data_IF_243185140473
#
_entry.id   IF_243185140473
#
_cell.length_a   1.000
_cell.length_b   1.000
_cell.length_c   1.000
_cell.angle_alpha   90.00
_cell.angle_beta   90.00
_cell.angle_gamma   90.00
#
_symmetry.space_group_name_H-M   'P 1'
#
loop_
_entity.id
_entity.type
_entity.pdbx_description
1 polymer ?
#
# COMPACT_ATOMS: atom_id res chain seq x y z
N UNK A 1 -12.28 -10.09 -19.76
CA UNK A 1 -12.28 -10.11 -18.54
C UNK A 1 -10.79 -10.66 -17.88
N UNK A 2 -9.81 -10.11 -16.72
CA UNK A 2 -8.53 -10.21 -16.25
C UNK A 2 -8.24 -11.28 -15.45
N UNK A 3 -9.37 -12.29 -14.90
CA UNK A 3 -9.41 -12.82 -13.89
C UNK A 3 -10.38 -13.91 -14.40
N UNK A 4 -10.76 -15.00 -14.71
CA UNK A 4 -11.64 -15.75 -14.79
C UNK A 4 -11.43 -17.70 -14.88
N UNK A 5 -12.30 -18.27 -14.32
CA UNK A 5 -12.40 -20.20 -14.44
C UNK A 5 -12.80 -20.52 -15.16
N UNK A 6 -12.70 -19.39 -16.82
CA UNK A 6 -13.39 -20.12 -18.31
C UNK A 6 -14.80 -19.47 -18.06
N UNK A 7 -15.74 -19.62 -18.81
CA UNK A 7 -17.09 -19.51 -19.11
C UNK A 7 -17.38 -19.54 -20.47
N UNK A 8 -18.97 -20.11 -20.94
CA UNK A 8 -19.15 -19.95 -22.18
C UNK A 8 -20.24 -19.10 -22.88
N UNK A 9 -20.04 -18.51 -23.78
CA UNK A 9 -20.50 -17.14 -24.48
C UNK A 9 -20.88 -17.88 -25.98
N UNK A 10 -22.01 -18.22 -25.77
CA UNK A 10 -23.42 -18.41 -27.18
C UNK A 10 -22.20 -19.98 -26.92
N UNK A 11 -22.15 -20.46 -28.36
CA UNK A 11 -21.33 -21.63 -28.54
C UNK A 11 -19.74 -21.69 -28.41
N UNK A 12 -19.38 -20.52 -27.95
CA UNK A 12 -17.53 -20.66 -27.88
C UNK A 12 -17.33 -20.85 -26.20
N UNK A 13 -16.53 -21.37 -26.11
CA UNK A 13 -15.95 -21.89 -24.58
C UNK A 13 -14.25 -20.64 -24.95
N UNK A 14 -14.44 -20.16 -23.66
CA UNK A 14 -13.58 -19.03 -23.03
C UNK A 14 -12.82 -19.89 -22.13
N UNK A 15 -11.43 -20.06 -22.22
CA UNK A 15 -10.94 -21.20 -21.56
C UNK A 15 -10.35 -20.19 -20.22
N UNK A 16 -10.07 -20.89 -19.16
CA UNK A 16 -9.67 -20.22 -17.30
C UNK A 16 -8.46 -19.91 -17.53
N UNK A 17 -8.48 -18.29 -17.11
CA UNK A 17 -7.17 -17.86 -16.57
C UNK A 17 -6.31 -18.70 -15.82
N UNK A 18 -5.18 -19.33 -15.52
CA UNK A 18 -4.27 -19.79 -14.88
C UNK A 18 -3.65 -19.32 -13.56
N UNK A 19 -3.06 -18.15 -13.96
CA UNK A 19 -2.42 -16.95 -13.35
C UNK A 19 -3.54 -16.07 -12.94
N UNK A 20 -3.84 -15.70 -11.58
CA UNK A 20 -5.18 -14.80 -11.20
C UNK A 20 -4.52 -13.41 -10.51
N UNK A 21 -3.19 -13.44 -10.97
CA UNK A 21 -2.62 -12.13 -10.47
C UNK A 21 -2.89 -10.68 -11.16
N UNK A 22 -3.59 -9.73 -11.05
CA UNK A 22 -3.63 -8.45 -11.06
C UNK A 22 -3.44 -7.22 -10.04
N UNK A 23 -2.71 -6.40 -11.18
CA UNK A 23 -2.13 -4.91 -10.69
C UNK A 23 -2.92 -4.00 -11.45
N UNK A 24 -4.10 -3.66 -10.84
CA UNK A 24 -4.56 -2.13 -11.41
C UNK A 24 -3.83 -1.08 -10.93
N UNK A 25 -3.33 0.28 -11.91
CA UNK A 25 -3.06 1.20 -11.39
C UNK A 25 -4.28 1.68 -12.12
N UNK A 26 -4.93 2.86 -11.52
CA UNK A 26 -5.84 3.93 -11.66
C UNK A 26 -5.04 5.64 -11.35
N UNK A 27 -5.16 6.22 -12.61
CA UNK A 27 -4.37 7.67 -12.01
C UNK A 27 -6.06 8.69 -11.47
N UNK A 28 -6.73 8.43 -11.89
CA UNK A 28 -7.76 8.54 -11.06
C UNK A 28 -9.10 7.81 -10.07
N UNK A 29 -8.31 7.81 -9.19
CA UNK A 29 -9.05 6.84 -7.85
C UNK A 29 -10.76 7.53 -7.63
N UNK A 30 -10.79 8.56 -7.87
CA UNK A 30 -12.27 9.61 -7.80
C UNK A 30 -13.01 8.68 -9.20
N UNK A 31 -13.01 8.32 -9.82
CA UNK A 31 -13.70 7.44 -11.09
C UNK A 31 -14.24 5.73 -10.42
N UNK A 32 -13.41 5.26 -9.57
CA UNK A 32 -13.21 3.92 -8.92
C UNK A 32 -14.69 4.55 -7.90
N UNK A 33 -14.16 5.92 -6.88
CA UNK A 33 -15.06 5.72 -6.09
C UNK A 33 -17.09 6.30 -6.13
N UNK A 34 -16.53 7.04 -8.00
CA UNK A 34 -18.22 7.55 -8.70
C UNK A 34 -18.58 6.42 -9.26
N UNK A 35 -18.45 5.07 -9.45
CA UNK A 35 -18.87 3.86 -10.67
C UNK A 35 -19.14 3.29 -9.37
N UNK A 36 -18.32 2.84 -8.28
CA UNK A 36 -19.34 2.27 -6.80
C UNK A 36 -20.68 2.28 -6.70
N UNK A 37 -20.87 4.14 -6.61
CA UNK A 37 -21.87 4.46 -6.63
C UNK A 37 -23.16 4.40 -7.30
N UNK A 38 -22.62 3.65 -8.62
CA UNK A 38 -24.30 3.71 -9.49
C UNK A 38 -24.85 2.51 -8.99
N UNK A 39 -26.05 3.02 -9.22
CA UNK A 39 -27.81 1.97 -8.58
C UNK A 39 -26.55 0.52 -9.40
N UNK A 40 -26.78 -0.60 -8.56
CA UNK A 40 -26.52 -2.11 -9.37
C UNK A 40 -25.14 -2.24 -9.55
N UNK A 41 -24.54 -0.99 -9.56
CA UNK A 41 -22.79 -2.11 -9.66
C UNK A 41 -22.10 -2.37 -7.82
N UNK A 42 -21.62 -3.63 -8.65
CA UNK A 42 -20.89 -4.22 -7.97
C UNK A 42 -19.55 -4.33 -7.14
N UNK A 43 -18.92 -3.44 -7.72
CA UNK A 43 -17.61 -2.86 -7.78
C UNK A 43 -16.88 -3.28 -5.87
N UNK A 44 -17.83 -1.92 -5.79
CA UNK A 44 -17.14 -1.74 -3.99
C UNK A 44 -16.91 -3.09 -3.74
N UNK A 45 -18.42 -4.06 -3.91
CA UNK A 45 -18.33 -5.18 -3.03
C UNK A 45 -17.18 -6.60 -3.47
N UNK A 46 -17.11 -6.34 -4.57
CA UNK A 46 -15.83 -6.96 -5.68
C UNK A 46 -14.20 -6.73 -5.19
N UNK A 47 -14.07 -5.27 -4.91
CA UNK A 47 -13.03 -4.85 -4.18
C UNK A 47 -12.81 -5.09 -3.02
N UNK A 48 -13.81 -5.60 -1.91
CA UNK A 48 -13.92 -5.41 -0.53
C UNK A 48 -13.63 -7.52 -1.11
N UNK A 49 -14.46 -8.26 -1.51
CA UNK A 49 -13.95 -9.49 -1.65
C UNK A 49 -12.62 -9.74 -1.93
N UNK A 50 -12.09 -8.95 -2.74
CA UNK A 50 -10.80 -9.40 -3.35
C UNK A 50 -9.37 -9.20 -2.51
N UNK A 51 -10.21 -8.32 -1.52
CA UNK A 51 -8.81 -7.84 -0.53
C UNK A 51 -9.05 -9.22 0.93
N UNK A 52 -10.53 -9.32 0.72
CA UNK A 52 -10.78 -10.28 1.85
C UNK A 52 -10.39 -11.54 1.48
N UNK A 53 -9.92 -11.62 -0.02
CA UNK A 53 -9.24 -13.35 -0.75
C UNK A 53 -10.70 -14.50 -1.00
N UNK A 54 -11.65 -13.51 -0.92
CA UNK A 54 -12.88 -14.35 -1.28
C UNK A 54 -13.39 -14.44 -2.80
N UNK A 55 -14.05 -15.63 -2.95
CA UNK A 55 -14.13 -15.83 -4.63
C UNK A 55 -15.02 -14.85 -5.53
N UNK A 56 -14.81 -14.33 -6.39
CA UNK A 56 -15.35 -13.55 -6.66
C UNK A 56 -16.93 -14.06 -7.84
N UNK A 57 -18.08 -14.24 -7.05
CA UNK A 57 -19.34 -14.82 -7.85
C UNK A 57 -20.21 -13.53 -8.31
N UNK A 58 -20.21 -12.86 -10.05
CA UNK A 58 -21.07 -11.71 -10.46
C UNK A 58 -22.24 -12.30 -10.03
N UNK A 59 -23.78 -11.83 -8.82
CA UNK A 59 -24.65 -12.46 -9.12
C UNK A 59 -25.56 -11.76 -10.03
N UNK A 60 -25.15 -11.25 -11.19
CA UNK A 60 -26.02 -10.16 -12.21
C UNK A 60 -25.69 -10.30 -13.77
N UNK A 61 -25.14 -11.46 -13.81
CA UNK A 61 -24.11 -11.64 -15.14
C UNK A 61 -25.03 -12.84 -15.57
N UNK A 62 -25.95 -12.88 -16.52
CA UNK A 62 -26.29 -14.12 -17.48
C UNK A 62 -25.61 -15.51 -17.91
N UNK A 63 -24.10 -14.71 -17.66
CA UNK A 63 -22.81 -15.74 -17.82
C UNK A 63 -22.12 -15.91 -16.21
N UNK A 64 -21.60 -17.38 -15.68
CA UNK A 64 -21.25 -18.02 -14.46
C UNK A 64 -20.29 -17.39 -15.11
N UNK A 65 -19.83 -15.97 -14.53
CA UNK A 65 -18.02 -15.82 -14.99
C UNK A 65 -17.58 -15.73 -13.58
N UNK A 66 -16.60 -16.46 -13.06
CA UNK A 66 -16.31 -16.62 -11.65
C UNK A 66 -14.77 -16.59 -11.39
N UNK A 67 -14.20 -16.27 -10.82
CA UNK A 67 -12.83 -16.64 -10.51
C UNK A 67 -12.73 -16.70 -8.96
N UNK A 68 -12.36 -18.28 -8.63
CA UNK A 68 -11.93 -18.59 -7.50
C UNK A 68 -10.47 -18.29 -7.02
N UNK A 69 -10.21 -17.73 -6.04
CA UNK A 69 -8.50 -17.19 -4.92
C UNK A 69 -8.21 -15.47 -5.86
N UNK A 70 -8.88 -15.01 -6.10
CA UNK A 70 -8.01 -13.78 -6.84
C UNK A 70 -7.26 -12.98 -6.07
N UNK A 71 -6.24 -12.43 -6.91
CA UNK A 71 -5.28 -12.47 -6.18
C UNK A 71 -4.72 -10.93 -7.06
N UNK A 72 -5.82 -10.13 -6.65
CA UNK A 72 -6.07 -8.44 -7.33
C UNK A 72 -5.52 -7.22 -6.30
N UNK A 73 -4.36 -6.25 -6.44
CA UNK A 73 -4.05 -5.06 -6.31
C UNK A 73 -4.65 -3.63 -7.03
N UNK A 74 -4.93 -3.22 -6.11
CA UNK A 74 -4.81 -2.03 -6.50
C UNK A 74 -4.46 -0.54 -6.35
N UNK A 75 -3.91 0.01 -7.19
CA UNK A 75 -3.10 1.17 -6.22
C UNK A 75 -4.01 2.41 -7.02
N UNK A 76 -4.51 3.34 -6.78
CA UNK A 76 -4.96 4.83 -7.03
C UNK A 76 -4.13 5.96 -6.70
N UNK A 77 -4.37 7.05 -7.68
CA UNK A 77 -4.30 8.14 -7.12
C UNK A 77 -5.46 9.06 -6.85
N UNK A 78 -5.51 10.08 -5.71
CA UNK A 78 -6.61 11.26 -6.11
C UNK A 78 -5.77 12.04 -5.06
N UNK A 79 -6.73 13.43 -5.36
CA UNK A 79 -6.56 14.85 -4.75
C UNK A 79 -6.91 14.52 -3.30
N UNK A 80 -6.83 15.35 -2.25
CA UNK A 80 -7.39 15.61 -1.16
C UNK A 80 -8.75 16.21 -1.11
N UNK A 81 -9.12 17.26 -2.08
CA UNK A 81 -9.80 17.94 -2.30
C UNK A 81 -11.37 16.59 -2.51
N UNK A 82 -10.87 16.02 -3.95
CA UNK A 82 -12.07 14.82 -4.58
C UNK A 82 -12.33 14.01 -3.33
N UNK A 83 -11.00 13.55 -2.61
CA UNK A 83 -11.67 12.43 -2.05
C UNK A 83 -12.10 12.72 -1.06
N UNK A 84 -12.21 14.00 -0.13
CA UNK A 84 -13.28 14.57 0.57
C UNK A 84 -14.72 14.92 0.04
N UNK A 85 -15.08 14.88 -1.06
CA UNK A 85 -15.70 15.22 -1.66
C UNK A 85 -16.82 14.27 -2.20
N UNK A 86 -15.90 13.49 -2.31
CA UNK A 86 -16.52 11.86 -2.88
C UNK A 86 -17.02 11.01 -1.93
N UNK A 87 -16.01 10.61 -0.46
CA UNK A 87 -15.84 9.55 0.34
C UNK A 87 -17.70 10.32 1.25
N UNK A 88 -18.56 9.61 1.12
CA UNK A 88 -19.53 9.67 2.32
C UNK A 88 -19.56 8.86 3.57
N UNK A 89 -20.61 8.81 4.29
CA UNK A 89 -20.29 8.31 5.84
C UNK A 89 -20.65 6.81 5.18
N UNK A 90 -21.90 6.41 4.73
CA UNK A 90 -21.70 4.95 4.05
C UNK A 90 -20.42 4.41 3.30
N UNK A 91 -19.71 4.99 2.60
CA UNK A 91 -18.07 4.27 2.22
C UNK A 91 -17.61 4.26 3.34
N UNK A 92 -17.44 4.84 4.60
CA UNK A 92 -17.15 4.21 5.94
C UNK A 92 -17.28 3.29 6.59
N UNK A 93 -18.64 3.37 6.59
CA UNK A 93 -19.66 2.06 7.42
C UNK A 93 -19.24 0.97 6.47
N UNK A 94 -19.03 0.85 5.41
CA UNK A 94 -19.95 -0.28 4.88
C UNK A 94 -18.00 -0.77 4.68
N UNK A 95 -16.49 -0.13 5.19
CA UNK A 95 -15.54 -0.36 5.01
C UNK A 95 -14.74 -0.56 4.06
N UNK A 96 -15.48 0.07 2.80
CA UNK A 96 -14.54 -0.04 1.83
C UNK A 96 -13.54 0.95 1.52
N UNK A 97 -13.03 2.12 2.52
CA UNK A 97 -12.06 3.08 2.22
C UNK A 97 -10.96 2.34 3.28
N UNK A 98 -11.32 1.77 4.55
CA UNK A 98 -10.54 0.85 5.11
C UNK A 98 -9.81 -0.24 4.51
N UNK A 99 -9.83 -0.61 3.67
CA UNK A 99 -8.73 -1.57 2.33
C UNK A 99 -7.55 -0.94 1.96
N UNK A 100 -7.51 0.45 2.17
CA UNK A 100 -6.72 1.14 1.31
C UNK A 100 -5.77 1.92 2.31
N UNK A 101 -4.51 1.49 2.14
CA UNK A 101 -3.66 1.97 2.56
C UNK A 101 -3.05 3.14 2.11
N UNK A 102 -3.77 4.69 3.20
CA UNK A 102 -3.49 5.81 2.53
C UNK A 102 -2.51 6.20 2.86
N UNK A 103 -1.52 6.33 1.58
CA UNK A 103 -0.33 7.40 1.85
C UNK A 103 0.23 8.83 0.88
N UNK A 104 0.26 9.86 1.95
CA UNK A 104 0.31 11.04 0.95
C UNK A 104 1.78 11.25 0.22
N UNK A 105 1.52 11.60 -0.70
CA UNK A 105 2.64 11.95 -1.48
C UNK A 105 2.88 13.80 -1.46
N UNK A 106 4.21 14.09 -0.27
CA UNK A 106 4.13 15.38 -0.20
C UNK A 106 5.14 15.51 -1.98
N UNK A 107 4.91 16.66 -2.44
CA UNK A 107 5.87 17.24 -3.78
C UNK A 107 7.13 17.65 -2.72
N UNK A 108 8.19 17.18 -3.05
CA UNK A 108 9.44 18.03 -1.91
C UNK A 108 10.31 18.62 -2.97
N UNK A 109 9.72 18.95 -4.43
CA UNK A 109 11.01 19.60 -5.33
C UNK A 109 9.55 19.85 -6.39
N UNK A 110 9.65 21.09 -6.78
CA UNK A 110 9.21 22.05 -8.15
C UNK A 110 10.11 22.14 -9.35
N UNK A 111 10.76 20.98 -9.54
CA UNK A 111 11.17 21.33 -11.01
C UNK A 111 10.38 21.54 -12.51
N UNK A 112 10.77 22.20 -13.02
CA UNK A 112 10.43 22.65 -14.40
C UNK A 112 10.88 21.55 -15.68
N UNK A 113 11.68 21.13 -15.37
CA UNK A 113 12.35 20.07 -16.01
C UNK A 113 12.81 19.15 -15.29
N UNK A 114 11.67 18.29 -15.34
CA UNK A 114 12.75 16.96 -14.03
C UNK A 114 13.79 16.06 -14.92
N UNK A 115 14.95 15.95 -14.03
CA UNK A 115 16.09 15.09 -14.43
C UNK A 115 15.56 13.97 -14.30
N UNK A 116 15.92 13.11 -15.25
CA UNK A 116 15.51 11.35 -15.45
C UNK A 116 16.14 11.05 -14.67
N UNK A 117 16.26 10.07 -13.27
CA UNK A 117 16.49 8.86 -12.51
C UNK A 117 17.63 8.93 -13.52
N UNK A 118 18.83 8.53 -12.39
CA UNK A 118 20.09 7.93 -13.31
C UNK A 118 19.88 6.02 -13.23
N UNK A 119 20.16 5.78 -14.87
CA UNK A 119 19.53 4.59 -15.75
C UNK A 119 20.57 3.71 -14.59
N UNK A 120 21.43 3.50 -14.38
CA UNK A 120 22.26 2.82 -13.79
C UNK A 120 21.03 2.20 -11.81
N UNK A 121 21.45 3.61 -11.70
CA UNK A 121 20.05 3.15 -10.33
C UNK A 121 18.94 2.48 -10.45
N UNK A 122 18.31 2.81 -11.71
CA UNK A 122 17.05 2.24 -11.57
C UNK A 122 17.30 0.51 -12.40
N UNK A 123 18.37 0.01 -13.01
CA UNK A 123 18.36 -0.93 -13.50
C UNK A 123 19.13 -1.86 -11.77
N UNK A 124 19.94 -1.10 -10.99
CA UNK A 124 20.38 -1.78 -9.92
C UNK A 124 19.11 -2.12 -8.96
N UNK A 125 17.96 -1.22 -9.10
CA UNK A 125 16.68 -1.70 -8.10
C UNK A 125 15.99 -2.31 -9.11
N UNK A 126 15.83 -2.75 -10.42
CA UNK A 126 15.14 -3.81 -11.40
C UNK A 126 16.22 -4.84 -10.68
N UNK A 127 17.37 -4.76 -10.93
CA UNK A 127 17.81 -6.55 -10.60
C UNK A 127 17.63 -6.88 -9.02
N UNK A 128 17.45 -6.03 -7.65
CA UNK A 128 17.43 -6.39 -6.89
C UNK A 128 15.83 -6.96 -6.60
N UNK A 129 14.45 -6.45 -7.01
CA UNK A 129 13.58 -6.68 -7.06
C UNK A 129 13.67 -8.12 -8.45
N UNK A 130 14.28 -8.77 -9.11
CA UNK A 130 13.85 -9.77 -10.25
C UNK A 130 14.54 -10.55 -8.98
N UNK A 131 15.65 -10.56 -8.14
CA UNK A 131 16.71 -11.70 -7.44
C UNK A 131 15.39 -11.90 -6.24
N UNK A 132 14.30 -11.02 -5.57
CA UNK A 132 13.43 -11.16 -4.39
C UNK A 132 12.22 -11.59 -5.63
N UNK A 133 11.92 -11.95 -6.32
CA UNK A 133 10.98 -12.51 -7.22
C UNK A 133 11.41 -13.86 -7.70
N UNK A 134 12.30 -14.05 -7.61
CA UNK A 134 12.82 -15.48 -8.43
C UNK A 134 13.04 -16.22 -6.95
N UNK A 135 13.57 -15.43 -5.78
CA UNK A 135 13.50 -16.28 -4.52
C UNK A 135 12.03 -16.91 -4.34
N UNK A 136 10.78 -16.07 -4.67
CA UNK A 136 9.54 -16.55 -4.29
C UNK A 136 9.14 -17.02 -5.01
N UNK A 137 9.56 -17.32 -6.21
CA UNK A 137 9.24 -18.24 -7.59
C UNK A 137 10.09 -19.40 -6.79
N UNK A 138 11.01 -19.86 -6.49
CA UNK A 138 11.47 -21.02 -5.91
C UNK A 138 10.40 -22.13 -5.09
N UNK A 139 9.41 -21.65 -4.15
CA UNK A 139 8.45 -22.00 -3.51
C UNK A 139 7.42 -22.17 -4.20
N UNK A 140 7.14 -21.86 -5.33
CA UNK A 140 5.84 -21.61 -6.20
C UNK A 140 5.71 -23.26 -6.95
N UNK A 141 7.06 -23.57 -7.60
CA UNK A 141 6.75 -24.60 -8.00
C UNK A 141 6.31 -26.23 -7.72
N UNK A 142 6.20 -26.23 -6.11
CA UNK A 142 5.56 -26.92 -5.59
C UNK A 142 3.80 -27.63 -5.59
N UNK A 143 3.79 -26.97 -6.77
CA UNK A 143 2.15 -27.31 -6.98
C UNK A 143 1.49 -26.21 -6.61
N UNK A 144 1.63 -24.83 -6.48
CA UNK A 144 0.91 -23.94 -6.19
C UNK A 144 -0.18 -23.58 -5.22
N UNK A 145 0.74 -24.17 -3.95
CA UNK A 145 0.14 -24.07 -2.31
C UNK A 145 0.68 -23.02 -1.90
N UNK A 146 -0.56 -21.71 -1.64
CA UNK A 146 -0.34 -21.07 -0.54
C UNK A 146 0.63 -21.65 0.37
N UNK A 147 2.18 -20.85 0.52
CA UNK A 147 2.78 -20.90 1.46
C UNK A 147 2.53 -20.04 2.96
N UNK A 148 2.56 -20.51 3.86
CA UNK A 148 2.35 -20.02 5.18
C UNK A 148 3.73 -19.54 5.94
N UNK A 149 3.82 -17.78 5.29
CA UNK A 149 4.97 -17.81 6.16
C UNK A 149 4.52 -17.10 7.74
N UNK A 150 5.77 -17.71 8.59
CA UNK A 150 5.29 -17.75 10.24
C UNK A 150 6.34 -17.08 10.70
N UNK A 151 5.92 -16.35 11.61
CA UNK A 151 6.71 -15.64 12.84
C UNK A 151 7.53 -15.83 13.60
N UNK A 152 8.59 -15.35 13.86
CA UNK A 152 9.95 -16.09 14.91
C UNK A 152 8.74 -15.66 16.46
N UNK A 153 9.15 -16.32 17.29
CA UNK A 153 8.77 -15.62 18.80
C UNK A 153 9.03 -14.33 19.43
N UNK A 154 10.05 -13.86 18.91
CA UNK A 154 10.12 -12.37 19.16
C UNK A 154 9.76 -11.66 18.13
N UNK A 155 9.29 -11.89 17.04
CA UNK A 155 8.44 -11.09 16.07
C UNK A 155 6.66 -11.08 16.53
N UNK A 156 6.44 -12.12 17.35
CA UNK A 156 5.20 -12.80 17.79
C UNK A 156 4.74 -11.75 19.30
N UNK A 157 5.50 -11.75 19.92
CA UNK A 157 5.97 -10.63 21.28
C UNK A 157 5.49 -9.40 20.96
N UNK A 158 6.23 -9.12 20.09
CA UNK A 158 6.60 -7.25 19.24
C UNK A 158 4.97 -6.93 18.91
N UNK A 159 4.12 -8.33 17.97
CA UNK A 159 3.19 -7.40 17.05
C UNK A 159 2.50 -7.50 18.43
N UNK A 160 2.25 -8.24 19.36
CA UNK A 160 1.02 -8.75 20.35
C UNK A 160 1.20 -7.16 21.05
N UNK A 161 1.99 -6.90 21.55
CA UNK A 161 2.45 -5.51 22.43
C UNK A 161 2.16 -4.48 21.34
N UNK A 162 2.17 -4.31 19.95
CA UNK A 162 2.15 -3.22 19.16
C UNK A 162 0.11 -3.27 18.98
N UNK A 163 -0.47 -4.73 18.93
CA UNK A 163 -1.65 -4.73 18.82
C UNK A 163 -2.55 -4.12 19.98
N UNK A 164 -2.16 -5.00 21.53
CA UNK A 164 -2.38 -4.19 22.44
C UNK A 164 -2.36 -2.12 22.70
N UNK A 165 -1.22 -1.98 22.43
CA UNK A 165 -0.93 -0.77 22.56
C UNK A 165 -1.23 0.25 21.44
N UNK A 166 -1.41 -0.01 20.50
CA UNK A 166 -1.19 1.40 19.35
C UNK A 166 -2.22 0.52 18.01
N UNK A 167 -2.22 -0.62 17.66
CA UNK A 167 -3.22 -1.00 16.21
C UNK A 167 -5.14 -0.56 17.23
N UNK A 168 -5.01 -1.06 18.37
CA UNK A 168 -6.06 -0.67 18.96
C UNK A 168 -6.67 0.62 19.56
N UNK A 169 -5.98 1.14 19.43
CA UNK A 169 -5.94 2.50 20.42
C UNK A 169 -7.26 3.37 19.79
N UNK A 170 -7.82 3.96 20.03
CA UNK A 170 -9.08 5.09 19.83
C UNK A 170 -8.25 6.27 19.73
N UNK A 171 -8.57 6.74 18.16
CA UNK A 171 -7.61 8.27 18.14
C UNK A 171 -8.92 9.12 18.37
N UNK A 172 -9.97 8.60 18.89
CA UNK A 172 -11.16 10.06 19.13
C UNK A 172 -11.66 10.94 18.18
N UNK A 173 -11.91 10.11 17.04
CA UNK A 173 -12.60 10.73 15.87
C UNK A 173 -13.09 9.32 15.16
N UNK A 174 -14.34 9.37 15.37
CA UNK A 174 -15.37 7.87 14.62
C UNK A 174 -15.02 7.98 13.28
N UNK A 175 -14.56 9.01 13.09
CA UNK A 175 -14.78 8.93 11.20
C UNK A 175 -13.26 8.07 10.79
N UNK A 176 -12.16 8.83 11.30
CA UNK A 176 -10.49 8.67 11.39
C UNK A 176 -10.82 7.33 11.81
N UNK A 177 -11.23 6.65 12.74
CA UNK A 177 -11.28 5.23 13.73
C UNK A 177 -11.73 4.17 12.62
N UNK A 178 -12.86 4.30 12.27
CA UNK A 178 -13.59 3.55 11.01
C UNK A 178 -12.35 3.36 9.94
N UNK A 179 -11.53 4.56 9.19
CA UNK A 179 -10.68 4.41 8.47
C UNK A 179 -9.68 3.66 8.27
N UNK A 180 -9.29 3.44 9.96
CA UNK A 180 -7.94 2.65 10.60
C UNK A 180 -8.17 1.63 11.46
N UNK A 181 -9.63 1.03 11.01
CA UNK A 181 -9.80 -0.48 11.35
C UNK A 181 -9.24 -1.39 11.21
N UNK A 182 -8.49 -1.25 9.98
CA UNK A 182 -7.96 -2.22 9.28
C UNK A 182 -6.17 -2.26 9.28
N UNK A 183 -5.59 -1.70 10.28
CA UNK A 183 -4.20 -1.25 10.89
C UNK A 183 -3.32 -2.47 10.63
N UNK A 184 -3.81 -3.32 11.73
CA UNK A 184 -3.28 -4.50 12.12
C UNK A 184 -3.39 -5.72 11.34
N UNK A 185 -4.31 -6.08 10.32
CA UNK A 185 -3.97 -7.08 8.77
C UNK A 185 -3.00 -6.39 7.84
N UNK A 186 -3.42 -4.90 7.53
CA UNK A 186 -1.87 -4.17 6.95
C UNK A 186 -0.56 -4.19 7.07
N UNK A 187 -0.28 -4.38 8.56
CA UNK A 187 0.87 -4.16 9.40
C UNK A 187 1.26 -5.57 8.88
N UNK A 188 0.67 -7.00 8.97
CA UNK A 188 0.65 -8.32 8.88
C UNK A 188 1.28 -8.79 7.49
N UNK A 189 0.37 -8.06 6.81
CA UNK A 189 0.67 -7.84 5.06
C UNK A 189 1.86 -7.30 4.44
N UNK A 190 2.05 -6.21 5.21
CA UNK A 190 3.52 -5.40 4.85
C UNK A 190 4.70 -6.28 5.59
N UNK A 191 4.56 -6.48 6.74
CA UNK A 191 5.49 -7.47 7.09
C UNK A 191 5.69 -8.33 6.46
N UNK A 192 5.23 -9.35 5.73
CA UNK A 192 5.48 -10.40 5.08
C UNK A 192 6.19 -9.77 3.87
N UNK A 193 5.90 -8.49 3.39
CA UNK A 193 6.28 -7.77 1.94
C UNK A 193 8.19 -8.02 1.97
N UNK A 194 8.16 -7.10 3.66
CA UNK A 194 9.59 -6.78 4.09
C UNK A 194 10.69 -8.27 4.26
N UNK A 195 9.96 -9.12 5.05
CA UNK A 195 10.25 -10.78 4.60
C UNK A 195 10.85 -10.83 3.50
N UNK A 196 10.21 -11.27 2.76
CA UNK A 196 10.08 -11.22 1.38
C UNK A 196 11.28 -10.74 0.52
N UNK A 197 11.31 -9.24 0.88
CA UNK A 197 12.24 -8.66 0.09
C UNK A 197 13.81 -8.40 0.95
N UNK A 198 13.76 -9.18 2.09
CA UNK A 198 15.12 -9.74 2.75
C UNK A 198 15.56 -10.62 2.57
N UNK A 199 14.66 -12.12 1.53
CA UNK A 199 14.79 -13.35 1.22
C UNK A 199 14.40 -14.62 1.90
N UNK A 200 13.50 -13.96 2.74
CA UNK A 200 13.70 -14.77 4.02
C UNK A 200 11.67 -15.39 4.26
N UNK A 201 11.61 -16.37 4.70
CA UNK A 201 10.12 -16.90 4.61
C UNK A 201 9.88 -16.85 6.18
N UNK A 202 10.28 -16.30 7.20
CA UNK A 202 9.89 -16.23 8.31
C UNK A 202 9.75 -15.02 8.86
N UNK A 203 8.87 -14.02 9.24
CA UNK A 203 9.10 -12.89 9.43
C UNK A 203 9.49 -12.50 11.21
N UNK A 204 10.07 -11.68 11.21
CA UNK A 204 11.74 -11.09 12.09
C UNK A 204 10.94 -9.97 12.95
N UNK A 205 11.27 -9.76 14.02
CA UNK A 205 11.17 -8.26 15.04
C UNK A 205 10.95 -7.06 13.67
N UNK A 206 12.18 -6.83 13.07
CA UNK A 206 12.32 -5.53 12.28
C UNK A 206 11.95 -5.61 11.37
N UNK A 207 10.69 -6.45 10.41
CA UNK A 207 9.70 -6.96 9.60
C UNK A 207 8.89 -6.27 10.03
N UNK A 208 8.40 -6.69 11.43
CA UNK A 208 7.51 -6.00 12.14
C UNK A 208 7.49 -4.48 12.21
N UNK A 209 8.66 -4.08 12.96
CA UNK A 209 8.98 -2.56 13.35
C UNK A 209 8.89 -2.09 12.26
N UNK A 210 9.48 -2.00 10.76
CA UNK A 210 8.99 -1.50 9.05
C UNK A 210 7.74 -1.44 8.77
N UNK A 211 7.03 -2.64 9.40
CA UNK A 211 5.59 -2.18 8.52
C UNK A 211 4.92 -1.54 9.74
N UNK A 212 5.25 -1.13 11.17
CA UNK A 212 4.58 -0.45 11.73
C UNK A 212 4.66 1.03 11.45
N UNK A 213 5.95 1.12 11.52
CA UNK A 213 6.51 2.62 10.85
C UNK A 213 5.73 2.96 9.30
N UNK A 214 5.58 2.04 8.25
CA UNK A 214 4.06 2.37 7.49
C UNK A 214 2.98 2.32 7.62
N UNK A 215 2.59 1.79 8.67
CA UNK A 215 1.56 1.81 9.03
C UNK A 215 0.92 3.38 10.08
N UNK A 216 2.06 3.81 11.02
CA UNK A 216 1.62 5.12 11.70
C UNK A 216 1.82 6.37 10.22
N UNK A 217 2.77 6.07 9.80
CA UNK A 217 2.92 7.44 8.18
C UNK A 217 1.41 6.67 7.71
N UNK A 218 0.93 5.89 7.38
CA UNK A 218 -0.70 6.24 6.96
C UNK A 218 -1.57 6.23 7.26
N UNK A 219 -1.91 5.97 9.04
CA UNK A 219 -2.49 6.76 10.29
C UNK A 219 -1.98 8.64 10.01
N UNK A 220 -0.86 8.87 10.13
CA UNK A 220 -0.60 10.18 10.34
C UNK A 220 -1.37 11.25 8.76
N UNK A 221 -1.20 10.03 7.39
CA UNK A 221 -1.74 10.61 5.96
C UNK A 221 -3.81 10.92 6.17
N UNK A 222 -4.22 9.53 7.01
CA UNK A 222 -5.57 9.90 6.66
C UNK A 222 -5.69 11.18 8.11
N UNK A 223 -5.07 10.77 9.47
CA UNK A 223 -5.23 12.43 9.51
C UNK A 223 -5.18 13.45 9.02
N UNK A 224 -3.68 14.23 8.81
CA UNK A 224 -3.57 15.34 7.93
C UNK A 224 -4.62 15.37 6.61
N UNK A 225 -5.20 14.26 5.91
CA UNK A 225 -5.76 14.35 4.95
C UNK A 225 -7.26 14.80 5.34
N UNK A 226 -7.84 14.04 6.15
CA UNK A 226 -9.40 14.29 6.67
C UNK A 226 -9.58 16.01 7.83
N UNK A 227 -8.79 15.99 8.24
CA UNK A 227 -8.60 17.29 9.16
C UNK A 227 -8.64 18.94 8.34
N UNK A 228 -7.93 18.88 6.47
CA UNK A 228 -7.86 19.57 6.07
C UNK A 228 -6.34 20.59 6.16
N UNK A 229 -5.61 19.52 6.49
CA UNK A 229 -4.27 20.04 6.66
C UNK A 229 -3.60 21.14 7.39
N UNK A 230 -4.34 22.23 7.45
CA UNK A 230 -4.79 23.29 7.98
C UNK A 230 -4.65 23.06 9.57
N UNK A 231 -5.59 22.55 9.98
CA UNK A 231 -6.06 22.08 11.56
C UNK A 231 -4.99 21.42 12.14
N UNK A 232 -4.45 20.40 11.51
CA UNK A 232 -3.68 19.66 12.18
C UNK A 232 -2.05 20.45 13.09
N UNK A 233 -1.64 21.32 12.08
CA UNK A 233 -0.36 21.91 12.92
C UNK A 233 -0.77 22.86 13.90
N UNK A 234 -2.13 22.97 14.12
CA UNK A 234 -2.32 23.65 15.50
C UNK A 234 -2.66 22.69 16.31
N UNK A 235 -2.84 21.91 16.37
CA UNK A 235 -3.65 20.26 17.29
C UNK A 235 -1.94 19.84 17.83
N UNK A 236 -1.43 19.68 16.96
CA UNK A 236 0.09 18.79 17.28
C UNK A 236 1.02 19.89 17.67
N UNK A 237 1.06 21.19 17.54
CA UNK A 237 1.45 21.98 18.56
C UNK A 237 1.00 21.74 19.77
N UNK A 238 -0.01 21.77 20.51
CA UNK A 238 -0.21 22.04 21.83
C UNK A 238 0.03 20.15 22.60
N UNK A 239 0.26 19.12 21.17
CA UNK A 239 -0.24 17.69 22.34
C UNK A 239 1.85 17.42 21.91
N UNK A 240 2.53 17.53 21.09
CA UNK A 240 3.56 16.96 20.94
C UNK A 240 4.77 18.66 21.12
N UNK A 241 5.72 18.26 22.00
CA UNK A 241 6.87 18.85 21.89
C UNK A 241 7.73 18.06 20.34
N UNK A 242 8.20 19.17 19.97
CA UNK A 242 8.73 18.56 18.95
C UNK A 242 8.07 18.42 17.70
N UNK A 243 8.02 19.02 16.49
CA UNK A 243 7.68 18.91 14.73
C UNK A 243 7.51 17.51 14.92
N UNK A 244 6.41 16.86 13.42
CA UNK A 244 6.48 15.39 13.27
C UNK A 244 7.09 15.55 12.51
N UNK A 245 7.86 14.93 12.71
CA UNK A 245 9.39 14.67 11.18
C UNK A 245 8.40 13.58 10.25
N UNK A 246 7.86 14.22 9.32
CA UNK A 246 7.25 13.04 7.85
C UNK A 246 9.07 12.70 7.04
N UNK A 247 9.61 13.11 7.94
CA UNK A 247 11.13 12.40 7.52
C UNK A 247 11.24 11.00 7.88
N UNK A 248 10.53 10.15 8.87
CA UNK A 248 11.16 9.40 9.54
C UNK A 248 11.75 8.24 9.05
N UNK A 249 11.18 7.92 7.80
CA UNK A 249 11.29 6.58 6.97
C UNK A 249 12.80 6.94 5.93
N UNK A 250 13.22 8.16 5.96
CA UNK A 250 14.43 8.51 5.31
C UNK A 250 15.91 7.77 6.43
N UNK A 251 15.48 7.66 7.56
CA UNK A 251 16.89 6.88 8.82
C UNK A 251 16.56 5.55 8.67
N UNK A 252 15.59 4.95 8.26
CA UNK A 252 15.96 3.11 8.35
C UNK A 252 15.86 2.59 6.75
N UNK A 253 16.76 2.95 5.98
CA UNK A 253 17.18 2.26 4.73
C UNK A 253 16.31 2.05 3.70
N UNK A 254 14.86 2.23 4.25
CA UNK A 254 13.78 2.27 3.15
C UNK A 254 13.91 3.51 2.52
N UNK A 255 14.51 4.01 1.41
CA UNK A 255 14.82 4.76 0.50
C UNK A 255 14.08 4.56 -0.51
N UNK A 256 12.47 5.41 -0.04
CA UNK A 256 11.55 5.55 -1.01
C UNK A 256 12.20 7.14 -1.47
N UNK A 257 13.04 7.07 -3.10
CA UNK A 257 13.87 8.68 -3.18
C UNK A 257 14.30 9.61 -2.19
N UNK A 258 15.49 9.85 -2.57
CA UNK A 258 16.16 10.85 -2.61
C UNK A 258 16.57 11.30 -1.41
N UNK A 259 17.74 11.23 -0.57
CA UNK A 259 18.78 12.39 -0.30
C UNK A 259 19.84 12.26 -0.52
N UNK A 260 20.59 12.52 -1.94
CA UNK A 260 22.35 12.45 -1.61
C UNK A 260 22.38 13.98 -2.23
N UNK A 261 23.56 14.03 -1.91
CA UNK A 261 24.03 15.72 -2.56
C UNK A 261 24.56 16.45 -0.97
N UNK A 262 25.23 16.30 0.47
CA UNK A 262 26.52 16.23 0.07
C UNK A 262 27.19 17.54 -0.47
N UNK A 263 28.04 17.78 0.52
CA UNK A 263 28.96 19.10 0.51
C UNK A 263 28.93 20.67 0.11
N UNK A 264 28.65 21.66 0.76
CA UNK A 264 29.22 22.97 0.51
C UNK A 264 30.90 22.62 0.03
N UNK A 265 31.07 23.20 -1.01
CA UNK A 265 32.50 23.71 -1.26
C UNK A 265 32.37 24.25 -2.21
N UNK A 266 32.93 25.87 -2.67
CA UNK A 266 32.61 26.28 -4.18
C UNK A 266 33.94 26.49 -4.29
N UNK A 267 34.25 26.70 -5.62
CA UNK A 267 35.75 26.67 -5.75
C UNK A 267 36.05 28.05 -5.84
N UNK A 268 37.92 28.06 -5.13
CA UNK A 268 38.68 29.23 -5.83
C UNK A 268 39.85 28.68 -6.38
N UNK A 269 40.55 29.41 -7.26
CA UNK A 269 42.10 29.06 -8.31
C UNK A 269 43.05 29.37 -7.38
N UNK A 270 44.38 28.25 -7.78
CA UNK A 270 45.72 28.85 -7.48
C UNK A 270 46.41 27.87 -6.72
N UNK A 271 47.38 27.54 -7.18
CA UNK A 271 48.54 26.48 -6.76
C UNK A 271 49.59 25.69 -7.17
N UNK A 272 50.02 25.24 -8.16
CA UNK A 272 51.28 24.90 -8.98
C UNK A 272 51.62 23.58 -7.68
N UNK A 273 52.03 22.37 -8.81
CA UNK A 273 53.08 21.55 -8.76
C UNK A 273 53.16 20.54 -7.79
N UNK A 274 53.76 19.30 -8.28
CA UNK A 274 54.43 18.13 -8.35
C UNK A 274 53.52 16.84 -8.10
#
# INVERSE_FOLDING_TARGET
MAVSMGYQVGQQQVPAITDKRLWVIESEFANVLQQSRRGGNTLSAALRDCWDGVDLKPATKTFRVHASEPHVCLSGAITPSELLALVRRRDLLNGFVNRFLMVWGERTQVEALPRRAPQARVEALAAEVVDILDFTRSMSEDGGRTVLMTMTDKARHRYASLYQRELNEDLGSTLIDSLLERRAPMLLRLAMVFALTDRTWQIEEEHIDAAMAWVRYATDSVGFVLTGGQQFAITVSGRMGSRPNLRLLSSQGFCVAQRFGGGLLWSSSAGHCR
#
